data_IF_376045718869
#
_entry.id   IF_376045718869
#
_cell.length_a   1.000
_cell.length_b   1.000
_cell.length_c   1.000
_cell.angle_alpha   90.00
_cell.angle_beta   90.00
_cell.angle_gamma   90.00
#
_symmetry.space_group_name_H-M   'P 1'
#
loop_
_entity.id
_entity.type
_entity.pdbx_description
1 polymer ?
#
# COMPACT_ATOMS: atom_id res chain seq x y z
N UNK A 1 -23.63 -12.43 2.03
CA UNK A 1 -22.87 -12.32 1.74
C UNK A 1 -22.13 -10.89 1.49
N UNK A 2 -21.64 -10.31 1.78
CA UNK A 2 -21.45 -9.25 1.75
C UNK A 2 -20.15 -8.66 0.84
N UNK A 3 -21.31 -8.37 0.08
CA UNK A 3 -21.10 -7.38 -1.47
C UNK A 3 -19.68 -6.85 -1.70
N UNK A 4 -19.89 -5.93 -0.45
CA UNK A 4 -18.28 -5.26 -0.41
C UNK A 4 -17.50 -5.76 -0.86
N UNK A 5 -17.27 -6.87 -0.03
CA UNK A 5 -15.94 -7.61 0.31
C UNK A 5 -16.10 -8.63 -1.18
N UNK A 6 -16.92 -9.11 -1.48
CA UNK A 6 -16.65 -9.76 -2.89
C UNK A 6 -16.36 -8.97 -4.19
N UNK A 7 -16.77 -7.46 -4.07
CA UNK A 7 -16.47 -6.93 -5.08
C UNK A 7 -15.04 -6.27 -4.93
N UNK A 8 -14.33 -6.38 -3.91
CA UNK A 8 -13.14 -6.01 -3.70
C UNK A 8 -11.85 -7.66 -3.93
N UNK A 9 -12.43 -8.84 -3.75
CA UNK A 9 -11.92 -9.75 -3.13
C UNK A 9 -11.24 -10.28 -4.87
N UNK A 10 -11.85 -10.00 -5.94
CA UNK A 10 -11.51 -10.29 -7.37
C UNK A 10 -10.15 -9.93 -7.15
N UNK A 11 -10.01 -8.61 -7.48
CA UNK A 11 -8.62 -7.83 -7.50
C UNK A 11 -7.61 -8.06 -6.79
N UNK A 12 -8.01 -8.36 -5.35
CA UNK A 12 -6.85 -8.65 -4.05
C UNK A 12 -6.77 -10.25 -4.23
N UNK A 13 -7.45 -11.27 -4.54
CA UNK A 13 -7.15 -12.62 -4.97
C UNK A 13 -6.29 -13.04 -5.93
N UNK A 14 -6.50 -11.83 -6.83
CA UNK A 14 -5.48 -11.90 -8.60
C UNK A 14 -3.98 -11.76 -7.92
N UNK A 15 -4.56 -10.33 -7.53
CA UNK A 15 -2.83 -9.81 -6.96
C UNK A 15 -2.47 -10.78 -5.59
N UNK A 16 -3.03 -11.32 -5.29
CA UNK A 16 -2.29 -12.59 -4.16
C UNK A 16 -1.83 -13.50 -5.20
N UNK A 17 -2.91 -14.36 -6.24
CA UNK A 17 -2.45 -15.11 -6.82
C UNK A 17 -1.01 -15.11 -7.51
N UNK A 18 -0.72 -13.67 -8.42
CA UNK A 18 0.34 -13.51 -8.84
C UNK A 18 1.65 -13.25 -7.98
N UNK A 19 1.39 -12.64 -6.89
CA UNK A 19 2.25 -12.66 -5.78
C UNK A 19 2.90 -14.32 -5.56
N UNK A 20 1.91 -14.83 -4.88
CA UNK A 20 2.33 -16.56 -4.89
C UNK A 20 2.97 -17.06 -5.60
N UNK A 21 2.97 -17.02 -6.97
CA UNK A 21 3.35 -17.16 -8.12
C UNK A 21 5.10 -17.20 -8.33
N UNK A 22 5.04 -15.92 -8.10
CA UNK A 22 6.16 -15.41 -8.27
C UNK A 22 7.23 -16.11 -6.83
N UNK A 23 6.50 -16.02 -5.89
CA UNK A 23 7.28 -16.05 -4.73
C UNK A 23 7.63 -17.70 -5.33
N UNK A 24 6.71 -18.77 -5.70
CA UNK A 24 7.25 -20.13 -5.72
C UNK A 24 7.78 -20.32 -7.52
N UNK A 25 8.58 -19.64 -7.69
CA UNK A 25 8.62 -19.81 -9.04
C UNK A 25 10.20 -19.51 -8.92
N UNK A 26 10.75 -18.72 -7.74
CA UNK A 26 11.54 -18.14 -6.80
C UNK A 26 12.25 -19.48 -6.30
N UNK A 27 11.42 -20.12 -5.69
CA UNK A 27 11.63 -21.15 -4.94
C UNK A 27 11.76 -21.57 -3.26
N UNK A 28 10.66 -20.44 -3.01
CA UNK A 28 10.16 -19.83 -1.96
C UNK A 28 8.80 -20.96 -1.78
N UNK A 29 8.61 -20.87 -0.29
CA UNK A 29 7.10 -21.57 -0.41
C UNK A 29 5.77 -21.16 -0.47
N UNK A 30 4.80 -21.42 -0.55
CA UNK A 30 3.30 -20.83 -1.06
C UNK A 30 3.43 -20.10 0.33
N UNK A 31 3.56 -20.65 1.45
CA UNK A 31 2.80 -19.71 2.62
C UNK A 31 3.90 -18.53 3.01
N UNK A 32 5.38 -18.32 2.76
CA UNK A 32 6.00 -17.01 2.66
C UNK A 32 5.26 -16.49 1.47
N UNK A 33 4.28 -16.37 0.36
CA UNK A 33 3.18 -15.66 -0.44
C UNK A 33 2.68 -15.13 0.33
N UNK A 34 1.56 -15.84 1.07
CA UNK A 34 0.49 -15.90 1.90
C UNK A 34 0.89 -14.53 2.87
N UNK A 35 1.96 -14.73 3.62
CA UNK A 35 2.61 -14.14 4.79
C UNK A 35 2.80 -12.83 3.87
N UNK A 36 2.98 -12.33 2.77
CA UNK A 36 4.09 -11.13 1.78
C UNK A 36 2.79 -10.34 1.50
N UNK A 37 1.33 -11.11 1.39
CA UNK A 37 -0.15 -10.77 1.21
C UNK A 37 -0.58 -10.08 1.96
N UNK A 38 -0.43 -11.19 3.23
CA UNK A 38 -1.17 -10.62 4.74
C UNK A 38 -0.55 -8.98 4.69
N UNK A 39 1.30 -9.40 4.87
CA UNK A 39 1.79 -7.60 5.38
C UNK A 39 1.62 -6.97 4.64
N UNK A 40 1.59 -7.17 3.14
CA UNK A 40 1.24 -5.82 2.28
C UNK A 40 0.00 -5.05 2.26
N UNK A 41 -1.17 -6.42 2.32
CA UNK A 41 -2.50 -5.54 3.07
C UNK A 41 -3.35 -5.39 1.42
N UNK A 42 -2.92 -5.00 0.43
CA UNK A 42 -3.39 -4.06 -0.65
C UNK A 42 -2.93 -5.01 -1.80
N UNK A 43 -4.28 -4.61 -3.19
CA UNK A 43 -3.70 -5.26 -4.44
C UNK A 43 -2.52 -4.41 -5.13
N UNK A 44 -2.57 -2.98 -4.88
CA UNK A 44 -1.43 -2.09 -5.09
C UNK A 44 0.37 -2.71 -4.39
N UNK A 45 0.43 -2.79 -3.48
CA UNK A 45 1.45 -3.34 -2.69
C UNK A 45 2.03 -4.57 -3.25
N UNK A 46 0.96 -5.41 -3.52
CA UNK A 46 0.97 -6.62 -3.57
C UNK A 46 1.70 -6.64 -5.09
N UNK A 47 1.10 -5.75 -6.16
CA UNK A 47 1.28 -5.89 -7.53
C UNK A 47 3.48 -5.53 -6.98
N UNK A 48 3.36 -4.34 -6.79
CA UNK A 48 4.35 -3.60 -6.64
C UNK A 48 5.66 -4.96 -6.21
N UNK A 49 5.32 -5.64 -5.07
CA UNK A 49 6.01 -6.60 -4.86
C UNK A 49 6.47 -7.99 -5.80
N UNK A 50 5.39 -8.14 -6.33
CA UNK A 50 5.61 -8.94 -7.27
C UNK A 50 6.09 -8.55 -8.48
N UNK A 51 6.39 -7.22 -8.72
CA UNK A 51 7.10 -6.84 -9.90
C UNK A 51 8.31 -6.21 -9.65
N UNK A 52 8.86 -6.39 -7.98
CA UNK A 52 10.19 -6.45 -7.64
C UNK A 52 10.73 -7.63 -8.00
N UNK A 53 10.05 -9.33 -7.16
CA UNK A 53 10.32 -10.68 -7.36
C UNK A 53 11.14 -10.55 -8.91
N UNK A 54 9.49 -10.23 -9.79
CA UNK A 54 9.68 -10.44 -11.00
C UNK A 54 11.12 -9.98 -11.63
N UNK A 55 11.65 -8.93 -11.68
CA UNK A 55 12.32 -8.31 -11.66
C UNK A 55 13.54 -8.54 -11.32
N UNK A 56 13.99 -8.40 -9.88
CA UNK A 56 14.79 -8.54 -9.00
C UNK A 56 15.22 -10.11 -9.15
N UNK A 57 14.56 -10.72 -8.75
CA UNK A 57 14.61 -12.19 -8.63
C UNK A 57 15.35 -12.49 -7.38
N UNK A 58 15.42 -12.19 -6.50
CA UNK A 58 16.19 -12.03 -5.26
C UNK A 58 16.17 -13.47 -4.36
N UNK A 59 17.07 -13.96 -4.10
CA UNK A 59 17.30 -15.34 -3.84
C UNK A 59 17.50 -15.51 -2.28
N UNK A 60 17.27 -14.65 -1.44
CA UNK A 60 17.30 -14.47 -0.26
C UNK A 60 15.86 -13.97 0.45
N UNK A 61 15.45 -14.42 1.28
CA UNK A 61 14.06 -14.12 2.05
C UNK A 61 14.18 -12.97 2.92
N UNK A 62 15.60 -12.40 3.08
CA UNK A 62 15.88 -11.62 4.01
C UNK A 62 15.62 -10.15 2.88
N UNK A 63 16.16 -10.49 1.76
CA UNK A 63 15.98 -9.62 0.31
C UNK A 63 14.99 -9.22 0.46
N UNK A 64 13.52 -10.04 0.16
CA UNK A 64 12.20 -9.77 0.07
C UNK A 64 11.51 -9.40 1.49
N UNK A 65 11.87 -9.81 2.46
CA UNK A 65 11.38 -8.97 3.39
C UNK A 65 11.60 -7.56 3.34
N UNK A 66 13.13 -7.51 3.28
CA UNK A 66 13.11 -5.64 3.26
C UNK A 66 12.31 -4.96 2.44
N UNK A 67 12.71 -5.55 1.29
CA UNK A 67 11.33 -4.63 -0.10
C UNK A 67 10.07 -4.39 0.37
N UNK A 68 9.23 -5.59 1.31
CA UNK A 68 8.54 -5.78 1.70
C UNK A 68 7.84 -5.08 2.53
N UNK A 69 8.86 -4.88 3.79
CA UNK A 69 8.66 -3.88 4.01
C UNK A 69 8.68 -2.19 3.94
N UNK A 70 9.67 -2.37 3.19
CA UNK A 70 9.90 -0.84 2.27
C UNK A 70 8.78 -0.23 1.99
N UNK A 71 8.06 -1.25 0.81
CA UNK A 71 6.77 -0.93 0.07
C UNK A 71 5.44 -0.48 1.21
N UNK A 72 5.50 -1.87 2.77
CA UNK A 72 4.30 -1.63 3.70
C UNK A 72 4.69 -0.11 3.92
N UNK A 73 5.90 0.55 4.34
CA UNK A 73 6.34 1.87 5.16
C UNK A 73 5.82 3.14 4.03
N UNK A 74 6.21 2.65 2.95
CA UNK A 74 5.91 3.21 1.93
C UNK A 74 4.18 3.82 1.60
N UNK A 75 3.62 2.70 1.87
CA UNK A 75 2.02 2.86 1.35
C UNK A 75 1.32 3.26 2.78
N UNK A 76 1.93 3.28 3.91
CA UNK A 76 1.38 3.73 5.57
C UNK A 76 2.00 5.29 5.24
N UNK A 77 3.18 5.57 4.74
CA UNK A 77 3.40 7.03 4.62
C UNK A 77 2.85 7.07 3.82
N UNK A 78 2.17 7.12 2.57
CA UNK A 78 1.44 7.77 1.76
C UNK A 78 0.12 7.95 2.28
N UNK A 79 -0.30 6.79 3.32
CA UNK A 79 -1.72 7.05 3.53
C UNK A 79 -1.84 8.35 4.38
N UNK A 80 -0.86 8.41 5.28
CA UNK A 80 -0.29 9.44 6.51
C UNK A 80 -0.64 10.70 6.14
N UNK A 81 0.11 10.72 4.56
CA UNK A 81 0.03 11.95 4.06
C UNK A 81 -0.61 12.62 3.53
N UNK A 82 -1.34 11.12 3.30
CA UNK A 82 -2.77 12.02 2.25
C UNK A 82 -3.68 12.07 3.06
N UNK A 83 -4.29 11.55 4.49
CA UNK A 83 -5.00 12.09 5.91
C UNK A 83 -4.08 13.28 6.24
N UNK A 84 -3.03 13.75 6.24
CA UNK A 84 -2.68 14.91 6.82
C UNK A 84 -3.10 16.29 5.89
N UNK A 85 -2.55 16.03 4.83
CA UNK A 85 -3.44 16.58 3.40
C UNK A 85 -4.39 17.14 3.32
N UNK A 86 -5.33 16.24 3.25
CA UNK A 86 -6.23 16.47 3.45
C UNK A 86 -7.15 17.56 4.82
N UNK A 87 -6.46 17.11 6.09
CA UNK A 87 -7.00 17.60 7.54
C UNK A 87 -6.18 19.37 7.13
N UNK A 88 -5.34 19.45 6.14
CA UNK A 88 -4.18 20.42 6.30
C UNK A 88 -5.30 21.41 4.91
N UNK A 89 -5.64 20.84 4.25
CA UNK A 89 -6.77 21.07 3.31
C UNK A 89 -7.76 22.02 3.77
N UNK A 90 -8.42 21.54 4.60
CA UNK A 90 -9.44 22.03 5.92
C UNK A 90 -9.00 22.96 6.31
N UNK A 91 -7.66 22.91 7.29
CA UNK A 91 -7.76 23.98 8.53
C UNK A 91 -7.38 25.08 7.12
N UNK A 92 -6.46 25.22 6.14
CA UNK A 92 -5.55 25.93 5.49
C UNK A 92 -7.11 26.73 4.55
N UNK A 93 -8.23 26.10 3.92
CA UNK A 93 -8.96 26.75 4.08
C UNK A 93 -10.43 27.30 5.05
N UNK A 94 -10.08 27.59 6.27
CA UNK A 94 -10.34 27.56 7.47
C UNK A 94 -9.93 28.45 7.54
N UNK A 95 -8.11 28.95 7.89
CA UNK A 95 -7.39 29.75 7.79
C UNK A 95 -7.71 31.31 6.90
N UNK A 96 -7.96 30.68 5.20
CA UNK A 96 -8.43 31.42 4.42
C UNK A 96 -9.49 32.54 4.76
N UNK A 97 -10.73 31.74 5.02
CA UNK A 97 -12.13 32.41 5.41
C UNK A 97 -11.38 33.18 6.62
N UNK A 98 -10.86 33.18 7.28
CA UNK A 98 -11.02 33.56 8.58
C UNK A 98 -9.71 35.01 8.26
N UNK A 99 -9.07 34.50 7.52
CA UNK A 99 -7.95 35.64 7.20
C UNK A 99 -8.28 37.23 6.69
N UNK A 100 -9.55 35.90 5.59
CA UNK A 100 -10.16 37.39 5.08
C UNK A 100 -11.41 37.84 5.71
N UNK A 101 -11.79 37.66 6.87
CA UNK A 101 -12.64 38.58 7.17
C UNK A 101 -11.42 38.84 8.51
N UNK A 102 -9.98 38.50 9.17
CA UNK A 102 -9.84 39.11 9.76
C UNK A 102 -8.86 39.77 9.36
N UNK A 103 -8.39 39.97 8.50
CA UNK A 103 -7.33 40.71 7.47
C UNK A 103 -8.01 42.41 7.75
N UNK A 104 -9.43 42.34 7.56
CA UNK A 104 -9.82 43.62 8.17
C UNK A 104 -9.86 44.11 9.48
N UNK A 105 -9.46 43.02 10.32
CA UNK A 105 -8.79 43.16 11.39
C UNK A 105 -7.30 44.06 11.91
N UNK A 106 -6.72 43.39 11.38
CA UNK A 106 -5.71 43.98 11.40
C UNK A 106 -5.30 45.58 10.33
#
# INVERSE_FOLDING_TARGET
MTDGKTRNQPEWSMAKSDLCREVLSLGFPREFGDLLAKELGSPRAMGRMTSYLRCTKPHSVEMIVDEMLAISAEAQTWRERKQSQEAQESYTAYLYERRMRGEEEE
#
